data_IF_061570080798
#
_entry.id   IF_061570080798
#
_cell.length_a   1.000
_cell.length_b   1.000
_cell.length_c   1.000
_cell.angle_alpha   90.00
_cell.angle_beta   90.00
_cell.angle_gamma   90.00
#
_symmetry.space_group_name_H-M   'P 1'
#
loop_
_entity.id
_entity.type
_entity.pdbx_description
1 polymer ?
#
# COMPACT_ATOMS: atom_id res chain seq x y z
N UNK A 1 -7.17 -13.88 16.03
CA UNK A 1 -8.11 -12.41 15.85
C UNK A 1 -8.05 -12.30 14.14
N UNK A 2 -8.78 -12.44 13.53
CA UNK A 2 -8.48 -12.19 11.52
C UNK A 2 -8.65 -10.58 12.42
N UNK A 3 -7.90 -9.81 12.36
CA UNK A 3 -7.74 -8.50 11.77
C UNK A 3 -8.79 -8.24 10.27
N UNK A 4 -9.44 -7.44 10.39
CA UNK A 4 -10.09 -7.11 9.23
C UNK A 4 -8.51 -6.40 8.19
N UNK A 5 -8.57 -7.85 7.58
CA UNK A 5 -7.07 -7.23 6.75
C UNK A 5 -7.51 -7.29 5.18
N UNK A 6 -7.02 -6.32 4.72
CA UNK A 6 -6.77 -6.21 2.92
C UNK A 6 -6.28 -7.55 2.53
N UNK A 7 -6.32 -7.94 1.96
CA UNK A 7 -5.81 -9.23 1.39
C UNK A 7 -4.93 -8.26 -0.58
N UNK A 8 -3.89 -8.64 -0.45
CA UNK A 8 -3.20 -7.75 -1.34
C UNK A 8 -3.11 -8.88 -2.86
N UNK A 9 -3.04 -8.40 -3.53
CA UNK A 9 -2.95 -8.89 -5.03
C UNK A 9 -1.60 -9.19 -5.46
N UNK A 10 -0.48 -9.80 -5.27
CA UNK A 10 0.87 -9.52 -5.20
C UNK A 10 1.32 -9.90 -6.90
N UNK A 11 0.44 -10.61 -7.45
CA UNK A 11 0.18 -10.39 -8.91
C UNK A 11 -0.19 -9.20 -9.69
N UNK A 12 -0.45 -8.13 -8.89
CA UNK A 12 -0.86 -7.18 -9.57
C UNK A 12 -0.24 -5.93 -9.13
N UNK A 13 0.80 -5.84 -8.11
CA UNK A 13 2.00 -5.24 -7.59
C UNK A 13 3.21 -4.96 -9.18
N UNK A 14 2.86 -3.54 -9.27
CA UNK A 14 3.48 -2.88 -9.89
C UNK A 14 4.07 -1.61 -9.70
N UNK A 15 5.81 -2.03 -9.78
CA UNK A 15 6.71 -1.07 -9.38
C UNK A 15 6.76 0.35 -10.43
N UNK A 16 5.80 1.50 -9.77
CA UNK A 16 5.83 3.13 -10.84
C UNK A 16 7.24 3.99 -9.91
N UNK A 17 8.13 3.47 -10.58
CA UNK A 17 9.84 4.87 -10.21
C UNK A 17 9.40 6.08 -10.91
N UNK A 18 8.83 6.38 -11.81
CA UNK A 18 8.44 7.46 -12.77
C UNK A 18 7.76 8.46 -11.27
N UNK A 19 6.43 7.90 -10.58
CA UNK A 19 5.99 8.52 -9.82
C UNK A 19 6.05 7.84 -8.11
N UNK A 20 7.35 7.21 -8.18
CA UNK A 20 7.98 7.00 -6.96
C UNK A 20 6.49 5.95 -6.23
N UNK A 21 5.71 5.39 -6.54
CA UNK A 21 4.54 4.61 -5.63
C UNK A 21 4.50 3.09 -6.70
N UNK A 22 4.01 2.53 -5.22
CA UNK A 22 3.85 0.83 -5.71
C UNK A 22 2.51 0.54 -5.90
N UNK A 23 1.93 0.50 -7.17
CA UNK A 23 0.23 0.36 -7.11
C UNK A 23 0.15 -1.14 -7.33
N UNK A 24 -0.60 -1.16 -6.59
CA UNK A 24 -1.49 -2.76 -6.75
C UNK A 24 -2.62 -2.88 -6.32
N UNK A 25 -3.30 -4.35 -6.58
CA UNK A 25 -5.12 -3.87 -6.01
C UNK A 25 -4.89 -4.91 -4.91
N UNK A 26 -5.46 -4.60 -4.03
CA UNK A 26 -6.23 -4.47 -2.64
C UNK A 26 -7.77 -4.91 -2.40
N UNK A 27 -7.90 -6.21 -2.19
CA UNK A 27 -9.61 -7.02 -1.43
C UNK A 27 -9.53 -6.34 -0.60
N UNK A 28 -10.90 -5.78 0.10
CA UNK A 28 -11.23 -5.42 1.47
C UNK A 28 -12.86 -5.33 1.37
N UNK A 29 -13.42 -6.37 2.30
CA UNK A 29 -14.47 -7.16 2.41
C UNK A 29 -15.31 -7.54 1.46
N UNK A 30 -14.41 -8.38 0.65
CA UNK A 30 -14.49 -8.79 -0.68
C UNK A 30 -14.60 -7.46 -2.17
N UNK A 31 -14.43 -6.71 -1.89
CA UNK A 31 -14.37 -5.76 -3.03
C UNK A 31 -13.18 -5.31 -3.38
N UNK A 32 -12.57 -5.29 -4.94
CA UNK A 32 -11.71 -5.16 -5.42
C UNK A 32 -11.02 -3.44 -5.40
N UNK A 33 -10.15 -3.06 -5.07
CA UNK A 33 -10.13 -1.49 -4.88
C UNK A 33 -8.42 -1.30 -5.72
N UNK A 34 -8.04 -0.19 -6.16
CA UNK A 34 -6.61 -0.40 -6.24
C UNK A 34 -6.07 1.01 -5.94
N UNK A 35 -5.10 0.67 -4.92
CA UNK A 35 -4.00 1.52 -4.33
C UNK A 35 -2.35 1.78 -4.51
N UNK A 36 -2.00 2.39 -3.93
CA UNK A 36 -0.60 2.97 -4.53
C UNK A 36 -0.24 3.64 -3.34
N UNK A 37 0.91 2.99 -2.79
CA UNK A 37 2.29 3.07 -1.69
C UNK A 37 2.86 3.63 -1.85
N UNK A 38 3.01 5.10 -1.57
CA UNK A 38 4.53 6.04 -1.80
C UNK A 38 5.72 5.18 -0.89
N UNK A 39 6.46 5.74 -1.93
CA UNK A 39 8.54 4.78 -1.58
C UNK A 39 8.40 5.74 0.01
N UNK A 40 7.90 6.67 0.26
CA UNK A 40 7.71 7.85 1.71
C UNK A 40 7.38 6.65 2.74
N UNK A 41 5.96 5.77 2.26
CA UNK A 41 5.59 5.27 3.14
C UNK A 41 6.44 4.18 3.17
N UNK A 42 7.33 3.22 2.44
CA UNK A 42 8.23 2.14 2.47
C UNK A 42 9.28 3.27 3.26
N UNK A 43 9.77 3.68 3.02
CA UNK A 43 11.02 4.58 3.57
C UNK A 43 10.66 4.98 5.08
N UNK A 44 9.44 5.17 5.47
CA UNK A 44 9.27 5.70 6.74
C UNK A 44 9.16 4.01 7.75
N UNK A 45 8.71 2.89 7.27
CA UNK A 45 8.74 1.76 7.65
C UNK A 45 10.04 1.15 7.66
N UNK A 46 11.17 0.91 6.71
CA UNK A 46 12.29 0.68 6.50
C UNK A 46 13.60 0.96 7.11
N UNK A 47 13.09 2.72 7.06
CA UNK A 47 14.15 4.03 7.28
C UNK A 47 15.10 4.03 6.30
N UNK A 48 15.03 3.80 5.05
CA UNK A 48 15.74 3.36 4.08
C UNK A 48 14.66 3.50 2.31
N UNK A 49 15.13 4.53 1.52
CA UNK A 49 13.99 4.48 0.28
C UNK A 49 14.77 3.40 -0.72
N UNK A 50 13.03 3.15 -0.97
CA UNK A 50 13.18 1.44 -1.84
C UNK A 50 13.61 2.18 -2.86
N UNK A 51 14.90 1.58 -3.73
CA UNK A 51 15.00 2.36 -4.81
C UNK A 51 14.72 1.12 -6.19
N UNK A 52 15.34 0.01 -5.88
CA UNK A 52 15.18 -1.15 -6.81
C UNK A 52 14.26 -2.61 -6.13
N UNK A 53 14.49 -2.03 -4.50
CA UNK A 53 13.86 -3.35 -3.97
C UNK A 53 12.37 -2.77 -3.42
N UNK A 54 11.67 -2.08 -3.68
CA UNK A 54 9.99 -1.41 -3.60
C UNK A 54 9.35 -2.44 -3.29
N UNK A 55 9.21 -3.18 -4.35
CA UNK A 55 8.37 -4.66 -4.10
C UNK A 55 8.56 -5.67 -2.59
N UNK A 56 10.28 -5.82 -2.60
CA UNK A 56 10.44 -6.55 -1.31
C UNK A 56 10.35 -5.93 -0.07
N UNK A 57 10.54 -4.68 -0.23
CA UNK A 57 10.33 -3.93 1.23
C UNK A 57 8.67 -4.09 1.01
N UNK A 58 8.36 -3.52 0.15
CA UNK A 58 6.35 -3.89 -0.21
C UNK A 58 5.88 -5.20 0.90
N UNK A 59 6.36 -6.42 0.23
CA UNK A 59 6.09 -7.52 0.78
C UNK A 59 6.49 -7.77 1.98
N UNK A 60 7.81 -7.06 2.87
CA UNK A 60 8.12 -7.54 3.95
C UNK A 60 7.50 -6.49 5.23
N UNK A 61 6.81 -5.57 4.14
CA UNK A 61 5.89 -4.91 5.36
C UNK A 61 4.26 -4.89 5.00
N UNK A 62 3.55 -5.67 4.41
CA UNK A 62 2.41 -5.70 3.44
C UNK A 62 1.70 -5.61 4.72
N UNK A 63 1.85 -6.12 5.95
CA UNK A 63 0.86 -6.06 6.96
C UNK A 63 0.19 -4.39 7.05
N UNK A 64 1.88 -3.52 7.91
CA UNK A 64 1.76 -2.18 7.81
C UNK A 64 1.06 -1.25 7.10
N UNK A 65 1.31 -2.31 5.40
CA UNK A 65 0.26 -1.28 4.49
C UNK A 65 -0.60 -1.63 4.29
N UNK A 66 -1.07 -2.89 4.59
CA UNK A 66 -2.56 -3.57 4.32
C UNK A 66 -3.43 -2.36 5.56
N UNK A 67 -2.97 -2.29 6.91
CA UNK A 67 -3.38 -1.76 7.90
C UNK A 67 -3.88 0.21 7.43
N UNK A 68 -2.30 0.33 6.84
CA UNK A 68 -2.40 1.88 6.17
C UNK A 68 -2.97 1.95 4.77
N UNK A 69 -3.51 0.89 4.37
CA UNK A 69 -3.98 0.80 3.20
C UNK A 69 -5.68 1.13 3.52
N UNK A 70 -6.44 0.39 4.61
CA UNK A 70 -7.15 0.35 5.48
C UNK A 70 -8.17 1.91 5.76
N UNK A 71 -7.15 3.09 6.26
CA UNK A 71 -7.23 4.09 7.05
C UNK A 71 -7.15 4.96 5.55
N UNK A 72 -6.06 4.75 4.56
CA UNK A 72 -6.19 5.59 3.14
C UNK A 72 -7.76 5.42 2.32
N UNK A 73 -7.89 4.40 2.66
CA UNK A 73 -9.39 3.86 1.98
C UNK A 73 -10.84 4.53 3.20
N UNK A 74 -10.82 4.45 4.08
CA UNK A 74 -11.89 5.23 4.75
C UNK A 74 -11.37 6.63 4.65
N UNK A 75 -10.60 7.09 4.65
CA UNK A 75 -10.25 8.65 4.16
C UNK A 75 -11.02 9.48 2.77
N UNK A 76 -10.63 8.60 1.91
CA UNK A 76 -10.62 8.23 0.55
C UNK A 76 -11.54 7.80 0.09
N UNK A 77 -12.42 6.90 0.07
CA UNK A 77 -13.01 5.96 -0.48
C UNK A 77 -13.65 6.26 -1.58
N UNK A 78 -14.11 7.45 -1.95
CA UNK A 78 -14.41 8.12 -3.41
C UNK A 78 -13.41 7.87 -4.61
N UNK A 79 -12.45 7.99 -4.23
CA UNK A 79 -10.88 8.12 -5.19
C UNK A 79 -10.95 6.85 -6.21
N UNK A 80 -10.64 6.84 -7.15
CA UNK A 80 -10.33 5.84 -7.90
C UNK A 80 -9.27 4.99 -7.42
N UNK A 81 -8.67 5.90 -7.19
CA UNK A 81 -7.16 4.83 -6.31
C UNK A 81 -6.60 5.68 -5.37
N UNK A 82 -6.56 4.65 -4.27
CA UNK A 82 -6.33 5.27 -3.03
C UNK A 82 -4.84 4.82 -2.57
N UNK A 83 -4.56 6.76 -2.23
CA UNK A 83 -2.51 6.75 -2.55
C UNK A 83 -2.44 6.24 -0.63
N UNK A 84 -2.01 5.59 0.07
CA UNK A 84 -1.26 5.47 0.44
C UNK A 84 0.23 6.25 0.82
N UNK A 85 -0.03 7.28 1.82
CA UNK A 85 1.48 8.13 2.58
C UNK A 85 1.45 7.75 3.70
N UNK A 86 2.46 8.69 4.07
CA UNK A 86 3.02 8.49 5.68
C UNK A 86 1.84 8.99 6.90
N UNK A 87 0.85 9.23 6.10
CA UNK A 87 0.52 10.01 7.44
C UNK A 87 -1.08 9.10 7.48
N UNK A 88 -1.01 7.91 6.75
CA UNK A 88 -1.33 6.76 6.78
C UNK A 88 -1.34 5.56 7.79
N UNK A 89 0.18 5.76 8.32
CA UNK A 89 0.85 4.85 9.36
C UNK A 89 0.56 5.22 10.95
N UNK A 90 -0.37 6.20 11.23
CA UNK A 90 -0.53 6.76 12.51
C UNK A 90 -1.63 5.80 13.18
#
# INVERSE_FOLDING_TARGET
MAADKMDILHSSLLDNDDERVVEFMGEVDGEEYQFAVQYAVLEALSGDAPEDDAIEQFNRFEDSIAEAGLVALARNSDQAMIVISENDLE
#
